data_IF_451943289924
#
_entry.id   IF_451943289924
#
_cell.length_a   1.000
_cell.length_b   1.000
_cell.length_c   1.000
_cell.angle_alpha   90.00
_cell.angle_beta   90.00
_cell.angle_gamma   90.00
#
_symmetry.space_group_name_H-M   'P 1'
#
loop_
_entity.id
_entity.type
_entity.pdbx_description
1 polymer ?
#
# COMPACT_ATOMS: atom_id res chain seq x y z
N UNK A 1 -37.88 -10.86 61.94
CA UNK A 1 -36.98 -10.50 62.67
C UNK A 1 -35.17 -10.62 62.19
N UNK A 2 -34.74 -9.35 61.02
CA UNK A 2 -33.50 -9.60 60.61
C UNK A 2 -33.38 -8.55 60.43
N UNK A 3 -32.74 -7.81 60.97
CA UNK A 3 -32.09 -6.23 60.00
C UNK A 3 -30.68 -6.45 59.18
N UNK A 4 -30.87 -5.60 58.28
CA UNK A 4 -29.48 -6.17 57.09
C UNK A 4 -28.51 -4.88 57.56
N UNK A 5 -27.65 -4.77 57.92
CA UNK A 5 -26.56 -3.90 58.45
C UNK A 5 -25.95 -3.04 56.94
N UNK A 6 -25.88 -2.13 57.25
CA UNK A 6 -25.65 -1.08 56.02
C UNK A 6 -24.19 -0.66 55.96
N UNK A 7 -23.22 -0.84 55.53
CA UNK A 7 -22.15 -0.10 55.36
C UNK A 7 -21.61 0.42 54.52
N UNK A 8 -22.06 2.14 55.20
CA UNK A 8 -21.61 3.32 54.51
C UNK A 8 -20.09 3.59 54.83
N UNK A 9 -19.04 3.18 53.56
CA UNK A 9 -17.97 3.97 53.46
C UNK A 9 -17.49 4.89 52.32
N UNK A 10 -18.73 6.23 52.27
CA UNK A 10 -17.89 6.98 50.79
C UNK A 10 -16.83 7.62 51.23
N UNK A 11 -15.41 7.33 50.68
CA UNK A 11 -14.19 8.61 50.44
C UNK A 11 -14.56 8.79 49.01
N UNK A 12 -15.18 9.72 48.84
CA UNK A 12 -14.87 11.10 47.77
C UNK A 12 -13.70 11.15 48.22
N UNK A 13 -12.49 10.96 47.50
CA UNK A 13 -11.42 11.43 46.99
C UNK A 13 -11.44 12.26 45.75
N UNK A 14 -11.89 13.86 45.95
CA UNK A 14 -11.55 14.72 45.03
C UNK A 14 -10.70 14.42 43.98
N UNK A 15 -10.75 14.27 42.21
CA UNK A 15 -10.00 13.92 41.63
C UNK A 15 -9.82 15.34 41.04
N UNK A 16 -8.99 15.97 41.52
CA UNK A 16 -8.09 17.38 41.00
C UNK A 16 -7.56 17.26 39.44
N UNK A 17 -8.64 17.56 38.88
CA UNK A 17 -8.19 17.94 37.16
C UNK A 17 -6.75 18.36 37.32
N UNK A 18 -5.64 17.88 37.73
CA UNK A 18 -4.97 18.55 36.53
C UNK A 18 -4.46 18.62 35.53
N UNK A 19 -4.28 20.10 34.99
CA UNK A 19 -4.41 20.65 33.72
C UNK A 19 -2.90 19.89 33.02
N UNK A 20 -3.38 18.98 32.12
CA UNK A 20 -2.41 18.66 31.32
C UNK A 20 -1.11 19.81 30.01
N UNK A 21 -1.76 20.71 30.65
CA UNK A 21 -0.93 22.05 30.21
C UNK A 21 0.67 22.65 30.59
N UNK A 22 1.10 22.10 31.77
CA UNK A 22 2.56 21.61 32.27
C UNK A 22 3.72 21.39 31.60
N UNK A 23 4.49 22.01 30.47
CA UNK A 23 5.34 21.44 29.45
C UNK A 23 6.14 20.75 30.59
N UNK A 24 6.34 21.05 31.64
CA UNK A 24 7.46 20.03 32.60
C UNK A 24 7.11 18.85 32.95
N UNK A 25 5.87 19.09 33.22
CA UNK A 25 5.01 17.24 33.33
C UNK A 25 5.29 16.46 32.18
N UNK A 26 4.92 16.98 31.11
CA UNK A 26 4.81 16.71 29.59
C UNK A 26 6.41 15.97 29.22
N UNK A 27 7.35 16.63 30.08
CA UNK A 27 9.28 16.35 29.56
C UNK A 27 9.22 14.65 30.60
N UNK A 28 8.85 15.33 32.02
CA UNK A 28 9.42 14.01 32.90
C UNK A 28 8.19 12.86 32.23
N UNK A 29 7.10 12.12 31.60
CA UNK A 29 6.12 11.50 30.97
C UNK A 29 6.95 10.89 30.30
N UNK A 30 7.47 11.58 29.06
CA UNK A 30 8.44 11.47 28.09
C UNK A 30 9.56 11.38 28.18
N UNK A 31 10.14 11.03 29.49
CA UNK A 31 11.78 10.97 29.64
C UNK A 31 11.66 9.30 30.58
N UNK A 32 10.36 9.30 31.23
CA UNK A 32 10.36 7.93 31.58
C UNK A 32 9.60 6.78 31.42
N UNK A 33 8.71 7.17 29.87
CA UNK A 33 8.45 6.18 28.79
C UNK A 33 10.06 5.69 28.15
N UNK A 34 10.51 6.36 27.95
CA UNK A 34 12.14 5.93 26.82
C UNK A 34 12.69 5.70 27.38
N UNK A 35 13.11 5.74 28.99
CA UNK A 35 14.10 4.88 29.77
C UNK A 35 13.36 3.69 29.79
N UNK A 36 12.37 3.35 30.40
CA UNK A 36 11.31 1.99 30.09
C UNK A 36 11.10 1.12 29.13
N UNK A 37 11.52 2.03 27.98
CA UNK A 37 11.16 1.51 26.42
C UNK A 37 12.88 0.83 26.23
N UNK A 38 14.02 1.67 26.51
CA UNK A 38 15.17 1.65 25.79
C UNK A 38 15.65 0.35 26.52
N UNK A 39 14.95 -0.05 27.91
CA UNK A 39 15.27 -0.84 29.00
C UNK A 39 15.09 -2.42 28.08
N UNK A 40 13.87 -2.51 27.76
CA UNK A 40 12.67 -3.41 26.82
C UNK A 40 13.55 -3.73 25.94
N UNK A 41 14.19 -2.67 24.66
CA UNK A 41 14.40 -3.09 23.33
C UNK A 41 15.98 -3.33 23.60
N UNK A 42 16.80 -2.97 24.74
CA UNK A 42 18.60 -3.61 25.04
C UNK A 42 18.48 -5.51 25.61
N UNK A 43 17.53 -5.55 25.49
CA UNK A 43 17.29 -7.24 26.32
C UNK A 43 16.79 -7.69 25.21
N UNK A 44 15.90 -7.82 24.11
CA UNK A 44 15.43 -8.72 23.65
C UNK A 44 15.33 -8.41 22.10
N UNK A 45 15.22 -7.04 21.46
CA UNK A 45 15.31 -6.27 20.14
C UNK A 45 16.62 -6.22 20.13
N UNK A 46 16.67 -6.06 19.24
CA UNK A 46 18.18 -5.20 18.12
C UNK A 46 17.47 -4.77 16.99
N UNK A 47 17.48 -3.18 16.66
CA UNK A 47 17.61 -2.17 15.64
C UNK A 47 18.57 -2.31 14.68
N UNK A 48 18.30 -2.75 13.55
CA UNK A 48 19.31 -3.21 12.48
C UNK A 48 19.12 -2.14 11.09
N UNK A 49 19.96 -1.67 10.36
CA UNK A 49 20.11 -1.00 9.61
C UNK A 49 20.51 -1.97 8.62
N UNK A 50 19.48 -1.89 7.36
CA UNK A 50 19.75 -2.88 5.98
C UNK A 50 19.96 -2.39 4.74
N UNK A 51 20.44 -2.00 4.46
CA UNK A 51 20.76 -1.19 2.62
C UNK A 51 20.33 -2.51 1.79
N UNK A 52 19.59 -1.84 0.96
CA UNK A 52 19.75 -2.37 -0.43
C UNK A 52 19.32 -1.62 -1.53
N UNK A 53 19.88 -1.43 -2.73
CA UNK A 53 19.92 -0.61 -3.77
C UNK A 53 19.71 0.76 -3.40
N UNK A 54 20.92 1.20 -2.53
CA UNK A 54 20.77 2.72 -2.26
C UNK A 54 20.03 3.11 -1.48
N UNK A 55 19.18 2.47 -0.87
CA UNK A 55 17.79 2.83 0.51
C UNK A 55 18.34 1.90 1.74
N UNK A 56 18.20 2.58 2.50
CA UNK A 56 18.01 2.26 4.37
C UNK A 56 17.13 2.04 4.75
N UNK A 57 16.76 0.79 4.90
CA UNK A 57 15.62 0.58 6.22
C UNK A 57 16.05 0.36 7.43
N UNK A 58 15.13 0.93 8.10
CA UNK A 58 15.37 0.56 10.23
C UNK A 58 15.04 -0.57 10.52
N UNK A 59 15.15 -1.69 10.95
CA UNK A 59 14.69 -2.79 10.63
C UNK A 59 14.54 -3.43 12.71
N UNK A 60 13.42 -4.00 12.81
CA UNK A 60 13.21 -4.86 14.52
C UNK A 60 14.12 -6.15 14.22
N UNK A 61 14.83 -6.38 14.87
CA UNK A 61 15.62 -7.89 14.38
C UNK A 61 15.44 -8.58 16.40
N UNK A 62 15.02 -9.66 16.63
CA UNK A 62 15.15 -10.25 17.73
C UNK A 62 16.18 -11.49 17.65
N UNK A 63 16.52 -11.47 18.84
CA UNK A 63 17.53 -12.41 19.37
C UNK A 63 16.85 -13.32 19.28
N UNK A 64 18.20 -15.09 18.57
CA UNK A 64 17.80 -15.76 18.47
C UNK A 64 17.47 -16.73 19.27
N UNK A 65 16.40 -17.22 20.21
CA UNK A 65 15.89 -17.72 20.77
C UNK A 65 15.26 -18.83 20.50
N UNK A 66 14.76 -18.70 19.26
CA UNK A 66 14.20 -19.84 18.79
C UNK A 66 14.24 -20.07 17.68
N UNK A 67 14.22 -21.40 16.63
CA UNK A 67 14.91 -21.09 14.99
C UNK A 67 13.36 -20.05 14.35
N UNK A 68 12.25 -20.03 14.96
CA UNK A 68 11.32 -19.04 14.17
C UNK A 68 11.49 -17.82 14.43
N UNK A 69 12.63 -17.11 15.05
CA UNK A 69 13.01 -15.31 15.42
C UNK A 69 14.24 -15.36 14.53
N UNK A 70 15.03 -16.66 14.55
CA UNK A 70 16.71 -16.16 14.20
C UNK A 70 16.63 -15.03 12.91
N UNK A 71 15.60 -15.49 11.97
CA UNK A 71 15.33 -14.36 10.81
C UNK A 71 14.56 -13.61 10.57
N UNK A 72 13.82 -13.51 11.73
CA UNK A 72 12.74 -12.32 11.97
C UNK A 72 12.84 -11.25 11.81
N UNK A 73 12.36 -10.03 10.72
CA UNK A 73 12.85 -8.92 9.91
C UNK A 73 11.63 -8.00 10.50
N UNK A 74 11.05 -6.97 10.98
CA UNK A 74 9.99 -6.28 11.08
C UNK A 74 10.16 -4.67 10.72
N UNK A 75 9.93 -3.74 10.26
CA UNK A 75 9.73 -2.40 10.24
C UNK A 75 9.03 -1.94 11.52
N UNK A 76 9.50 -0.82 11.68
CA UNK A 76 9.42 0.02 12.96
C UNK A 76 7.80 0.66 12.89
N UNK A 77 7.07 -0.18 13.00
CA UNK A 77 5.55 0.14 12.95
C UNK A 77 4.83 0.29 14.80
N UNK A 78 5.81 1.64 15.49
CA UNK A 78 5.24 1.74 16.99
C UNK A 78 3.86 2.78 17.33
N UNK A 79 3.66 3.22 15.64
CA UNK A 79 2.74 4.82 15.79
C UNK A 79 1.86 3.62 14.95
N UNK A 80 1.14 2.48 15.01
CA UNK A 80 0.27 2.07 14.63
C UNK A 80 -0.93 1.60 16.09
N UNK A 81 -2.00 1.56 15.85
CA UNK A 81 -3.08 1.54 16.76
C UNK A 81 -2.67 -0.01 16.85
N UNK A 82 -2.73 -0.38 18.09
CA UNK A 82 -2.83 -2.07 18.74
C UNK A 82 -3.99 -2.63 19.22
N UNK A 83 -5.11 -1.70 18.87
CA UNK A 83 -6.82 -1.99 19.51
C UNK A 83 -7.17 -3.01 18.13
N UNK A 84 -8.71 -3.20 18.47
CA UNK A 84 -9.62 -3.53 17.44
C UNK A 84 -10.11 -2.81 16.66
N UNK A 85 -10.01 -3.24 15.41
CA UNK A 85 -10.56 -2.28 14.07
C UNK A 85 -12.10 -1.45 14.68
N UNK A 86 -12.48 -0.85 13.77
CA UNK A 86 -13.67 0.34 13.42
C UNK A 86 -14.32 -0.56 12.99
N UNK A 87 -15.42 -1.52 13.84
CA UNK A 87 -16.39 -2.70 13.32
C UNK A 87 -17.37 -2.24 12.65
N UNK A 88 -17.75 -1.17 12.99
CA UNK A 88 -18.96 -1.27 11.85
C UNK A 88 -18.53 -0.60 9.94
N UNK A 89 -17.13 -0.69 9.99
CA UNK A 89 -16.57 -0.24 8.34
C UNK A 89 -15.47 -1.94 8.32
N UNK A 90 -16.56 -2.60 8.49
CA UNK A 90 -15.47 -4.51 8.63
C UNK A 90 -16.14 -5.09 8.88
N UNK A 91 -15.84 -6.30 7.55
CA UNK A 91 -17.13 -7.41 8.16
C UNK A 91 -15.84 -8.56 8.11
N UNK A 92 -16.81 -9.74 7.65
CA UNK A 92 -15.63 -11.13 7.98
C UNK A 92 -15.05 -11.45 6.24
N UNK A 93 -14.27 -11.83 6.00
CA UNK A 93 -14.00 -12.72 4.97
C UNK A 93 -14.50 -13.98 4.34
N UNK A 94 -15.26 -13.89 3.64
CA UNK A 94 -15.70 -15.18 3.40
C UNK A 94 -15.10 -16.03 1.86
N UNK A 95 -15.45 -17.35 2.15
CA UNK A 95 -14.61 -18.43 1.14
C UNK A 95 -13.34 -18.43 1.59
N UNK A 96 -12.48 -18.33 3.01
CA UNK A 96 -11.22 -18.49 3.33
C UNK A 96 -10.93 -19.91 3.15
N UNK A 97 -12.04 -20.54 3.79
CA UNK A 97 -11.73 -22.15 3.69
C UNK A 97 -11.59 -22.73 2.61
N UNK A 98 -12.21 -22.07 1.12
CA UNK A 98 -12.20 -22.67 0.07
C UNK A 98 -11.36 -23.27 -0.63
N UNK A 99 -10.03 -23.13 0.10
CA UNK A 99 -9.05 -23.16 -0.30
C UNK A 99 -8.01 -23.28 -1.80
N UNK A 100 -8.81 -22.10 -2.54
CA UNK A 100 -8.43 -21.11 -4.28
C UNK A 100 -9.60 -22.64 -5.08
N UNK A 101 -10.83 -23.12 -4.46
CA UNK A 101 -11.79 -24.04 -5.42
C UNK A 101 -12.59 -23.11 -5.65
N UNK A 102 -13.03 -23.57 -6.89
CA UNK A 102 -14.45 -22.99 -7.60
C UNK A 102 -15.51 -23.63 -7.09
N UNK A 103 -16.44 -23.75 -7.84
CA UNK A 103 -18.29 -24.38 -7.32
C UNK A 103 -17.70 -25.82 -7.58
N UNK A 104 -17.20 -25.73 -8.83
CA UNK A 104 -17.05 -27.53 -8.93
C UNK A 104 -15.92 -28.45 -8.16
N UNK A 105 -15.25 -27.71 -7.18
CA UNK A 105 -13.96 -28.28 -6.68
C UNK A 105 -12.81 -28.12 -6.93
N UNK A 106 -12.67 -27.39 -8.38
CA UNK A 106 -11.33 -27.45 -9.21
C UNK A 106 -10.51 -26.35 -8.58
N UNK A 107 -9.30 -26.12 -8.15
CA UNK A 107 -8.00 -25.71 -7.99
C UNK A 107 -8.14 -24.57 -8.76
N UNK A 108 -8.75 -23.33 -9.19
CA UNK A 108 -8.34 -22.26 -9.82
C UNK A 108 -7.20 -21.23 -9.51
N UNK A 109 -7.39 -21.27 -8.00
CA UNK A 109 -6.15 -20.32 -8.04
C UNK A 109 -4.85 -21.16 -7.51
N UNK A 110 -4.20 -21.41 -7.51
CA UNK A 110 -2.79 -22.14 -6.71
C UNK A 110 -2.49 -21.32 -5.40
N UNK A 111 -2.01 -21.96 -4.96
CA UNK A 111 -1.08 -21.60 -3.13
C UNK A 111 -2.07 -20.44 -2.50
N UNK A 112 -3.61 -21.33 -2.29
CA UNK A 112 -4.23 -20.55 -1.33
C UNK A 112 -5.01 -21.71 -0.75
N UNK A 113 -5.04 -21.04 0.77
CA UNK A 113 -5.29 -21.99 1.74
C UNK A 113 -6.01 -21.69 2.62
N UNK A 114 -6.12 -22.48 4.17
CA UNK A 114 -6.17 -21.65 5.49
C UNK A 114 -5.60 -20.55 5.78
N UNK A 115 -4.89 -20.64 6.66
CA UNK A 115 -4.63 -19.05 7.34
C UNK A 115 -5.65 -18.50 8.70
N UNK A 116 -5.04 -17.83 9.27
CA UNK A 116 -5.89 -16.67 10.11
C UNK A 116 -6.89 -16.43 9.31
N UNK A 117 -8.05 -16.18 10.56
CA UNK A 117 -9.48 -15.40 10.12
C UNK A 117 -9.30 -14.11 9.90
N UNK A 118 -9.80 -13.39 9.06
CA UNK A 118 -9.48 -12.00 8.75
C UNK A 118 -10.71 -11.27 8.68
N UNK A 119 -11.26 -9.99 8.71
CA UNK A 119 -12.09 -9.17 8.22
C UNK A 119 -11.36 -7.90 7.36
N UNK A 120 -12.13 -8.00 6.94
CA UNK A 120 -11.69 -7.16 5.42
C UNK A 120 -12.47 -5.64 5.54
N UNK A 121 -11.36 -4.52 5.90
CA UNK A 121 -11.80 -3.34 5.76
C UNK A 121 -12.58 -2.32 4.44
N UNK A 122 -13.96 -1.50 5.02
CA UNK A 122 -13.94 -0.72 3.59
C UNK A 122 -13.10 0.10 3.66
N UNK A 123 -12.42 0.24 2.69
CA UNK A 123 -11.38 1.37 2.25
C UNK A 123 -12.60 2.09 1.23
N UNK A 124 -12.49 3.43 1.51
CA UNK A 124 -12.63 4.63 0.63
C UNK A 124 -10.98 4.76 -0.19
N UNK A 125 -11.37 4.44 -1.73
CA UNK A 125 -10.85 4.94 -3.20
C UNK A 125 -11.21 5.65 -3.67
N UNK A 126 -12.20 6.28 -3.22
CA UNK A 126 -13.07 7.54 -4.16
C UNK A 126 -12.84 8.44 -3.36
N UNK A 127 -12.66 9.01 -2.49
CA UNK A 127 -12.81 10.14 -1.64
C UNK A 127 -13.65 11.18 -2.06
N UNK A 128 -14.52 10.78 -2.10
CA UNK A 128 -16.34 11.50 -2.87
C UNK A 128 -16.38 13.15 -1.87
N UNK A 129 -16.45 12.10 -0.38
CA UNK A 129 -16.97 13.40 0.54
C UNK A 129 -15.68 14.34 0.42
N UNK A 130 -16.07 15.57 0.15
CA UNK A 130 -15.01 16.77 0.24
C UNK A 130 -14.81 17.40 1.82
N UNK A 131 -13.86 18.00 1.90
CA UNK A 131 -13.48 18.83 2.95
C UNK A 131 -12.68 18.06 3.87
N UNK A 132 -12.41 19.03 5.37
CA UNK A 132 -11.25 18.50 6.06
C UNK A 132 -12.09 17.15 6.67
N UNK A 133 -10.83 16.03 6.88
CA UNK A 133 -10.74 15.34 7.63
C UNK A 133 -9.68 14.88 8.64
N UNK A 134 -10.30 14.58 10.20
CA UNK A 134 -9.66 14.50 11.08
C UNK A 134 -8.47 13.12 10.95
N UNK A 135 -7.29 12.49 10.78
CA UNK A 135 -6.90 11.22 11.34
C UNK A 135 -7.16 10.77 12.63
N UNK A 136 -8.04 10.01 13.07
CA UNK A 136 -8.17 9.39 14.43
C UNK A 136 -7.08 8.88 14.71
N UNK A 137 -6.53 7.81 13.92
CA UNK A 137 -5.77 6.99 14.35
C UNK A 137 -4.99 6.01 12.61
N UNK A 138 -4.00 5.60 13.12
CA UNK A 138 -3.59 4.63 11.71
C UNK A 138 -2.97 3.15 11.76
N UNK A 139 -4.11 2.32 11.07
CA UNK A 139 -4.27 0.78 11.75
C UNK A 139 -3.70 0.25 10.95
N UNK A 140 -3.01 -1.50 10.96
CA UNK A 140 -2.45 -2.40 10.55
C UNK A 140 -3.79 -2.94 9.79
N UNK A 141 -3.97 -3.30 8.12
CA UNK A 141 -4.61 -4.12 7.47
C UNK A 141 -4.43 -5.37 7.19
N UNK A 142 -4.52 -6.48 7.41
CA UNK A 142 -4.04 -7.66 6.90
C UNK A 142 -4.30 -8.53 5.80
N UNK A 143 -5.68 -7.07 4.57
CA UNK A 143 -6.21 -7.19 3.78
C UNK A 143 -5.19 -6.67 2.32
N UNK A 144 -4.15 -5.74 2.98
CA UNK A 144 -3.00 -5.36 1.96
C UNK A 144 -1.56 -4.76 2.93
N UNK A 145 -0.78 -4.32 2.17
CA UNK A 145 0.84 -4.31 2.73
C UNK A 145 0.72 -2.87 3.16
N UNK A 146 0.25 -1.78 1.92
CA UNK A 146 0.20 -0.68 3.10
C UNK A 146 -0.63 -0.23 4.56
N UNK A 147 -0.17 0.44 5.14
CA UNK A 147 -1.40 1.05 5.98
C UNK A 147 -2.48 1.91 6.13
N UNK A 148 -3.48 1.83 6.98
CA UNK A 148 -4.85 2.23 6.26
C UNK A 148 -4.91 3.33 7.76
N UNK A 149 -5.63 4.66 7.35
CA UNK A 149 -5.99 5.49 8.44
C UNK A 149 -7.53 5.54 8.30
N UNK A 150 -8.09 5.99 9.91
CA UNK A 150 -8.98 6.08 10.36
C UNK A 150 -9.92 7.46 10.07
N UNK A 151 -10.18 8.24 9.33
CA UNK A 151 -10.66 9.28 8.99
C UNK A 151 -12.01 9.72 10.11
N UNK A 152 -11.99 10.71 10.30
CA UNK A 152 -13.58 11.42 10.90
C UNK A 152 -13.51 12.57 10.31
N UNK A 153 -14.65 12.79 9.49
CA UNK A 153 -15.27 13.90 8.79
C UNK A 153 -15.28 15.02 10.18
N UNK A 154 -14.86 16.19 10.06
CA UNK A 154 -15.18 17.03 10.61
C UNK A 154 -16.75 17.70 10.64
N UNK A 155 -17.49 17.71 9.47
CA UNK A 155 -18.51 18.21 9.99
C UNK A 155 -19.57 17.03 10.28
N UNK A 156 -19.79 16.08 9.52
CA UNK A 156 -20.68 15.13 9.35
C UNK A 156 -20.20 14.23 11.34
N UNK A 157 -19.31 14.04 11.11
CA UNK A 157 -18.77 13.15 11.97
C UNK A 157 -18.65 11.56 11.96
N UNK A 158 -19.16 11.49 10.09
CA UNK A 158 -19.16 10.12 10.14
C UNK A 158 -17.36 9.52 9.29
N UNK A 159 -17.34 8.07 9.78
CA UNK A 159 -15.75 7.89 9.66
C UNK A 159 -15.54 6.70 8.63
N UNK A 160 -14.39 6.81 8.06
CA UNK A 160 -14.01 6.53 7.01
C UNK A 160 -12.92 6.11 7.01
N UNK A 161 -12.12 4.82 6.10
CA UNK A 161 -10.62 4.52 6.08
C UNK A 161 -10.47 4.76 4.40
N UNK A 162 -8.78 4.77 4.72
CA UNK A 162 -8.53 5.61 3.49
C UNK A 162 -6.83 4.41 3.76
N UNK A 163 -6.53 4.24 2.60
CA UNK A 163 -4.55 4.18 2.52
C UNK A 163 -4.25 5.40 3.31
N UNK A 164 -3.15 5.28 4.04
CA UNK A 164 -2.56 6.18 5.15
C UNK A 164 -1.56 6.37 3.84
N UNK A 165 -0.86 7.86 3.81
CA UNK A 165 0.22 8.50 3.28
C UNK A 165 1.44 8.00 4.34
N UNK A 166 2.38 8.24 3.47
CA UNK A 166 3.84 7.70 4.30
C UNK A 166 4.20 8.96 5.03
N UNK A 167 4.62 8.84 6.56
CA UNK A 167 4.71 10.17 7.92
C UNK A 167 3.31 10.94 8.26
N UNK A 168 2.39 10.23 7.71
CA UNK A 168 0.90 10.64 8.17
C UNK A 168 0.38 9.90 9.63
N UNK A 169 0.22 11.01 10.47
CA UNK A 169 -0.08 10.59 12.20
C UNK A 169 -1.23 10.66 12.33
N UNK A 170 -1.81 10.42 13.97
CA UNK A 170 -3.01 10.62 14.26
C UNK A 170 -3.27 12.37 14.85
N UNK A 171 -4.28 13.03 14.57
CA UNK A 171 -4.11 14.33 14.45
C UNK A 171 -4.11 15.25 13.44
N UNK A 172 -3.30 14.83 11.85
CA UNK A 172 -3.20 15.41 10.82
C UNK A 172 -4.64 15.86 10.26
N UNK A 173 -4.37 16.39 9.35
CA UNK A 173 -6.14 16.88 8.95
C UNK A 173 -5.79 16.57 7.12
N UNK A 174 -6.20 16.43 6.49
CA UNK A 174 -6.40 15.39 5.37
C UNK A 174 -7.93 15.88 4.75
N UNK A 175 -7.30 16.62 3.61
CA UNK A 175 -8.51 17.31 3.04
C UNK A 175 -8.35 16.27 1.75
N UNK A 176 -10.03 16.52 1.14
CA UNK A 176 -10.59 15.87 -0.08
C UNK A 176 -10.75 16.88 -1.01
N UNK A 177 -10.27 17.52 -2.18
CA UNK A 177 -10.28 18.55 -3.36
C UNK A 177 -11.39 17.84 -4.82
N UNK A 178 -11.57 16.69 -4.78
CA UNK A 178 -12.34 15.61 -5.74
C UNK A 178 -13.63 16.35 -5.77
N UNK A 179 -14.50 17.36 -5.38
CA UNK A 179 -15.21 18.09 -5.67
C UNK A 179 -15.26 19.32 -5.95
N UNK A 180 -14.12 19.47 -6.41
CA UNK A 180 -13.05 21.08 -7.08
C UNK A 180 -13.28 22.16 -5.60
N UNK A 181 -12.69 23.59 -6.35
CA UNK A 181 -11.90 24.34 -4.93
C UNK A 181 -12.61 24.60 -4.20
N UNK A 182 -12.62 24.44 -2.77
CA UNK A 182 -13.71 25.30 -1.85
C UNK A 182 -13.77 26.37 -2.03
N UNK A 183 -15.00 27.66 -1.87
CA UNK A 183 -15.53 28.42 -2.19
C UNK A 183 -14.21 29.45 -1.31
N UNK A 184 -14.24 29.19 -0.30
CA UNK A 184 -13.40 29.80 1.33
C UNK A 184 -11.97 29.68 0.47
N UNK A 185 -11.35 28.62 0.13
CA UNK A 185 -10.09 28.22 -0.51
C UNK A 185 -10.09 29.59 -1.88
N UNK A 186 -10.70 29.79 -2.25
CA UNK A 186 -10.76 30.47 -3.80
C UNK A 186 -11.08 31.80 -3.51
N UNK A 187 -11.69 32.14 -2.12
CA UNK A 187 -11.93 33.41 -1.44
C UNK A 187 -10.56 33.98 -1.07
N UNK A 188 -8.99 33.13 -0.39
CA UNK A 188 -8.19 33.55 0.02
C UNK A 188 -7.09 33.53 -0.91
N UNK A 189 -7.39 33.48 -2.29
CA UNK A 189 -6.89 33.45 -3.29
C UNK A 189 -6.70 34.91 -4.46
N UNK A 190 -7.84 35.76 -4.01
CA UNK A 190 -8.29 36.66 -4.57
C UNK A 190 -9.12 36.68 -5.81
N UNK A 191 -9.75 35.25 -5.60
CA UNK A 191 -11.06 34.83 -6.71
C UNK A 191 -10.45 34.58 -7.95
N UNK A 192 -8.81 34.17 -8.17
CA UNK A 192 -8.35 34.01 -9.45
C UNK A 192 -7.67 32.48 -8.82
N UNK A 193 -7.85 31.34 -10.26
CA UNK A 193 -7.00 30.02 -9.88
C UNK A 193 -5.87 30.79 -10.76
N UNK A 194 -4.36 30.59 -10.00
CA UNK A 194 -3.12 30.37 -10.13
C UNK A 194 -2.85 29.11 -9.91
N UNK A 195 -2.01 28.20 -10.49
CA UNK A 195 -1.63 26.93 -9.76
C UNK A 195 -0.36 26.97 -9.20
N UNK A 196 -0.07 28.13 -9.12
CA UNK A 196 1.20 27.96 -8.30
C UNK A 196 0.63 28.27 -6.50
N UNK A 197 0.14 29.22 -6.42
CA UNK A 197 -0.38 29.35 -5.40
C UNK A 197 -2.01 28.42 -4.79
N UNK A 198 -2.71 27.66 -5.42
CA UNK A 198 -3.16 26.72 -5.53
C UNK A 198 -2.04 25.12 -5.25
N UNK A 199 -1.34 25.21 -5.47
CA UNK A 199 -0.49 23.79 -5.17
C UNK A 199 0.52 24.67 -4.03
N UNK A 200 0.71 25.42 -3.37
CA UNK A 200 1.98 25.57 -2.18
C UNK A 200 0.35 25.41 -1.22
N UNK A 201 -0.92 25.79 -1.36
CA UNK A 201 -2.23 25.80 -0.75
C UNK A 201 -2.61 24.09 0.00
N UNK A 202 -2.55 23.57 -1.19
CA UNK A 202 -2.93 22.05 -1.39
C UNK A 202 -2.23 20.72 -1.46
N UNK A 203 -1.10 20.84 -1.43
CA UNK A 203 0.13 20.27 -2.35
C UNK A 203 0.07 19.86 -0.65
N UNK A 204 -0.41 19.05 0.95
CA UNK A 204 -0.13 18.98 1.68
C UNK A 204 -0.15 16.76 1.43
N UNK A 205 0.81 16.20 2.16
CA UNK A 205 0.82 14.91 2.47
C UNK A 205 -0.74 14.39 2.93
N UNK A 206 -1.09 13.23 1.73
CA UNK A 206 -2.57 12.83 2.08
C UNK A 206 -3.99 13.41 1.61
N UNK A 207 -3.48 14.60 1.20
CA UNK A 207 -4.55 15.20 0.36
C UNK A 207 -5.20 14.93 -1.24
N UNK A 208 -6.22 14.95 -0.95
CA UNK A 208 -6.74 14.02 -2.22
C UNK A 208 -7.16 15.03 -3.79
N UNK A 209 -6.37 15.33 -4.43
CA UNK A 209 -6.62 16.39 -5.59
C UNK A 209 -7.12 15.65 -6.79
N UNK A 210 -7.57 16.15 -8.19
CA UNK A 210 -8.16 15.84 -9.13
C UNK A 210 -6.65 15.92 -10.11
N UNK A 211 -6.33 14.95 -11.20
CA UNK A 211 -4.97 15.01 -11.62
C UNK A 211 -4.15 16.84 -12.35
N UNK A 212 -5.63 17.03 -12.83
CA UNK A 212 -5.15 18.62 -13.36
C UNK A 212 -4.89 19.73 -12.30
N UNK A 213 -5.08 19.71 -10.98
CA UNK A 213 -4.77 20.46 -10.28
C UNK A 213 -3.29 20.19 -9.35
N UNK A 214 -2.78 19.06 -10.03
CA UNK A 214 -1.44 18.73 -8.89
C UNK A 214 -0.45 19.07 -9.89
N UNK A 215 0.48 20.02 -9.87
CA UNK A 215 1.41 20.16 -10.21
C UNK A 215 2.54 19.23 -11.23
N UNK A 216 2.83 19.47 -12.11
CA UNK A 216 3.93 18.20 -13.01
C UNK A 216 5.42 18.27 -11.79
N UNK A 217 6.33 16.94 -11.71
CA UNK A 217 6.95 16.85 -10.27
C UNK A 217 6.58 16.29 -9.30
N UNK A 218 5.21 16.39 -9.15
CA UNK A 218 4.93 15.74 -7.67
C UNK A 218 4.72 14.41 -7.49
N UNK A 219 5.27 13.94 -6.38
CA UNK A 219 5.07 12.50 -6.01
C UNK A 219 3.55 12.44 -5.83
N UNK A 220 3.04 11.57 -6.27
CA UNK A 220 1.46 10.63 -5.36
C UNK A 220 1.29 9.62 -5.66
N UNK A 221 0.21 9.08 -5.08
CA UNK A 221 -0.04 7.86 -4.74
C UNK A 221 -1.95 7.54 -4.48
N UNK A 222 -2.43 6.15 -5.12
CA UNK A 222 -4.11 5.94 -5.20
C UNK A 222 -4.37 6.73 -6.39
N UNK A 223 -3.56 6.67 -7.21
CA UNK A 223 -4.18 7.46 -8.79
C UNK A 223 -5.23 6.23 -9.48
N UNK A 224 -6.21 7.41 -10.05
CA UNK A 224 -7.59 7.03 -10.50
C UNK A 224 -6.86 6.22 -11.96
N UNK A 225 -7.72 5.94 -12.88
CA UNK A 225 -7.05 5.49 -13.46
C UNK A 225 -8.43 6.53 -15.01
N UNK A 226 -9.51 6.57 -14.36
CA UNK A 226 -10.63 7.32 -15.78
C UNK A 226 -11.26 8.40 -14.09
N UNK A 227 -11.96 9.33 -14.86
CA UNK A 227 -12.99 10.21 -14.32
C UNK A 227 -14.02 9.43 -13.38
N UNK A 228 -14.28 9.93 -12.50
CA UNK A 228 -15.31 9.80 -11.02
C UNK A 228 -14.80 8.14 -11.22
N UNK A 229 -13.61 7.58 -10.71
CA UNK A 229 -13.48 6.07 -10.91
C UNK A 229 -12.88 6.01 -9.48
N UNK A 230 -12.34 4.60 -8.75
CA UNK A 230 -11.17 5.35 -7.34
C UNK A 230 -10.35 4.95 -7.85
N UNK A 231 -9.46 4.93 -7.00
CA UNK A 231 -7.41 4.70 -7.12
C UNK A 231 -7.67 2.91 -7.68
N UNK A 232 -6.63 3.01 -8.81
CA UNK A 232 -6.61 2.05 -8.98
C UNK A 232 -4.59 2.00 -9.31
N UNK A 233 -4.52 2.72 -9.63
CA UNK A 233 -2.61 2.56 -9.37
C UNK A 233 -1.96 2.87 -7.97
N UNK A 234 -1.01 2.87 -8.17
CA UNK A 234 0.19 2.82 -6.61
C UNK A 234 -0.70 2.63 -5.45
N UNK A 235 -1.09 1.62 -4.78
CA UNK A 235 -2.12 1.39 -3.60
C UNK A 235 -1.28 0.18 -2.58
N UNK A 236 -0.56 -0.30 -3.15
CA UNK A 236 0.90 -1.22 -2.07
C UNK A 236 1.35 -0.07 -1.33
N UNK A 237 2.12 -1.12 -0.40
CA UNK A 237 3.08 -0.54 0.43
C UNK A 237 4.58 0.14 0.04
N UNK A 238 4.81 1.88 -0.01
CA UNK A 238 5.53 2.51 -0.25
C UNK A 238 6.10 2.45 -2.17
N UNK A 239 4.30 2.27 -2.30
CA UNK A 239 4.60 2.91 -4.12
C UNK A 239 4.39 4.56 -3.95
N UNK A 240 4.31 4.64 -5.34
CA UNK A 240 4.41 6.08 -5.71
C UNK A 240 4.27 6.32 -7.51
N UNK A 241 3.57 7.30 -7.37
CA UNK A 241 3.89 7.24 -8.61
C UNK A 241 4.61 9.02 -8.95
N UNK A 242 5.00 9.89 -10.40
CA UNK A 242 5.24 11.20 -10.50
C UNK A 242 4.73 11.56 -11.55
N UNK A 243 4.03 12.60 -11.32
CA UNK A 243 3.24 13.39 -12.72
C UNK A 243 4.34 13.98 -13.13
N UNK A 244 4.31 13.37 -14.60
CA UNK A 244 5.54 13.98 -15.50
C UNK A 244 4.84 15.14 -16.69
N UNK A 245 4.04 15.01 -17.44
CA UNK A 245 3.59 15.82 -18.23
C UNK A 245 2.22 15.84 -18.13
N UNK A 246 1.69 17.32 -18.47
CA UNK A 246 -0.07 17.90 -18.71
C UNK A 246 0.57 18.70 -19.88
N UNK A 247 -0.59 18.05 -20.83
CA UNK A 247 -0.74 19.62 -21.87
C UNK A 247 -1.01 20.63 -21.45
N UNK A 248 -0.59 21.79 -20.98
CA UNK A 248 -1.23 23.00 -20.69
C UNK A 248 -0.48 24.08 -21.91
N UNK A 249 -1.75 25.06 -21.95
CA UNK A 249 -1.20 26.29 -22.84
C UNK A 249 -0.92 27.43 -21.76
N UNK A 250 -0.40 28.01 -21.67
CA UNK A 250 -0.20 29.21 -21.19
C UNK A 250 -1.42 30.37 -22.53
N UNK A 251 -2.00 31.04 -21.67
CA UNK A 251 -3.21 31.93 -22.31
C UNK A 251 -2.29 33.56 -22.33
N UNK A 252 -2.52 34.31 -22.60
CA UNK A 252 -2.55 35.46 -23.17
C UNK A 252 -2.24 36.25 -21.73
N UNK A 253 -3.35 35.77 -20.63
CA UNK A 253 -3.28 36.43 -19.03
C UNK A 253 -2.02 35.92 -18.35
N UNK A 254 -0.86 35.10 -18.74
CA UNK A 254 -0.85 34.45 -17.97
C UNK A 254 -0.55 33.01 -17.35
N UNK A 255 -1.92 32.88 -17.60
CA UNK A 255 -2.39 31.67 -16.98
C UNK A 255 -2.67 30.52 -17.41
N UNK A 256 -2.15 29.37 -16.76
CA UNK A 256 -1.59 27.95 -17.05
C UNK A 256 -2.88 26.76 -17.08
N UNK A 257 -3.35 27.01 -18.98
CA UNK A 257 -4.98 25.99 -18.69
C UNK A 257 -4.44 25.14 -19.23
N UNK A 258 -5.19 23.72 -18.64
CA UNK A 258 -4.78 22.76 -19.36
C UNK A 258 -5.95 22.84 -20.37
N UNK A 259 -4.91 21.78 -21.86
CA UNK A 259 -5.72 21.92 -22.91
C UNK A 259 -6.13 20.26 -23.23
N UNK A 260 -4.82 19.21 -22.36
CA UNK A 260 -5.32 18.00 -22.96
C UNK A 260 -6.29 17.22 -21.49
N UNK A 261 -7.15 16.29 -22.67
CA UNK A 261 -7.74 15.31 -21.48
C UNK A 261 -7.06 14.27 -20.92
N UNK A 262 -5.67 14.71 -21.20
CA UNK A 262 -4.98 13.01 -20.33
C UNK A 262 -3.42 14.15 -19.43
N UNK A 263 -3.31 13.34 -18.48
CA UNK A 263 -2.09 13.62 -17.58
C UNK A 263 -1.55 12.57 -17.68
N UNK A 264 0.01 12.30 -18.10
CA UNK A 264 1.27 11.24 -17.98
C UNK A 264 2.20 11.09 -16.71
N UNK A 265 1.36 10.11 -16.34
CA UNK A 265 2.18 9.86 -14.69
C UNK A 265 3.45 8.32 -15.03
N UNK A 266 4.43 8.74 -14.61
CA UNK A 266 5.23 8.02 -14.51
C UNK A 266 5.38 6.81 -13.15
N UNK A 267 4.56 5.68 -13.55
CA UNK A 267 5.07 4.62 -12.26
C UNK A 267 6.53 4.11 -11.55
N UNK A 268 6.14 3.32 -10.48
CA UNK A 268 7.61 3.17 -9.76
C UNK A 268 8.15 1.99 -10.78
N UNK A 269 7.41 1.47 -11.87
CA UNK A 269 8.19 0.50 -11.93
C UNK A 269 8.86 0.92 -13.45
N UNK A 270 8.62 2.47 -13.92
CA UNK A 270 9.00 2.65 -15.00
C UNK A 270 8.27 3.53 -15.98
N UNK A 271 7.15 2.91 -16.25
CA UNK A 271 5.83 2.37 -17.30
C UNK A 271 5.29 4.67 -16.97
N UNK A 272 5.46 4.91 -18.35
CA UNK A 272 4.66 5.71 -18.40
C UNK A 272 3.34 5.65 -18.72
N UNK A 273 2.03 6.12 -18.32
CA UNK A 273 0.97 5.90 -18.25
C UNK A 273 -0.10 7.25 -18.24
N UNK A 274 -1.11 7.41 -19.20
CA UNK A 274 -1.98 8.39 -19.72
C UNK A 274 -3.06 8.04 -19.10
N UNK A 275 -3.56 9.06 -17.68
CA UNK A 275 -4.35 9.00 -16.88
C UNK A 275 -5.54 10.45 -17.07
N UNK A 276 -7.06 10.05 -17.18
CA UNK A 276 -7.74 11.14 -17.45
C UNK A 276 -7.72 12.68 -16.80
N UNK A 277 -7.64 13.77 -17.13
CA UNK A 277 -7.40 14.72 -16.41
C UNK A 277 -8.18 14.79 -15.06
N UNK A 278 -9.32 14.30 -14.77
CA UNK A 278 -10.38 14.44 -13.89
C UNK A 278 -10.47 13.05 -12.59
N UNK A 279 -9.34 12.36 -12.87
CA UNK A 279 -9.19 11.76 -12.09
C UNK A 279 -8.41 11.49 -10.90
N UNK A 280 -8.42 11.16 -9.62
CA UNK A 280 -8.05 11.63 -8.61
C UNK A 280 -7.05 10.77 -8.19
N UNK A 281 -5.69 11.72 -7.35
CA UNK A 281 -5.06 11.15 -7.12
C UNK A 281 -4.73 11.47 -5.43
N UNK A 282 -3.35 11.17 -4.10
CA UNK A 282 -3.52 11.74 -3.13
C UNK A 282 -1.90 12.16 -3.31
N UNK A 283 -1.50 12.93 -2.65
CA UNK A 283 -0.17 13.03 -2.54
C UNK A 283 0.65 12.50 -1.55
N UNK A 284 1.93 11.61 -2.04
CA UNK A 284 2.93 11.96 -1.22
C UNK A 284 3.00 10.29 -1.69
N UNK A 285 3.58 9.35 -0.82
CA UNK A 285 3.90 8.14 -1.22
C UNK A 285 3.16 6.66 0.35
N UNK A 286 3.02 5.35 -0.40
CA UNK A 286 1.75 4.85 0.45
C UNK A 286 2.81 4.40 1.58
N UNK A 287 1.63 4.18 2.30
CA UNK A 287 2.28 3.85 4.14
C UNK A 287 3.67 2.44 4.09
N UNK A 288 3.65 2.59 4.81
CA UNK A 288 5.06 1.28 5.19
C UNK A 288 5.82 1.22 3.99
N UNK A 289 6.86 2.15 3.69
CA UNK A 289 7.94 2.07 2.62
C UNK A 289 8.59 0.79 3.04
N UNK A 290 9.39 0.41 4.28
CA UNK A 290 10.09 -0.63 4.55
C UNK A 290 9.12 -1.83 4.41
N UNK A 291 7.90 -2.20 3.89
CA UNK A 291 7.68 -3.35 3.88
C UNK A 291 8.64 -4.73 2.70
N UNK A 292 8.86 -4.40 2.32
CA UNK A 292 10.13 -5.20 1.09
C UNK A 292 10.86 -5.62 1.81
N UNK A 293 11.41 -5.57 3.13
CA UNK A 293 12.55 -5.50 4.09
C UNK A 293 12.08 -6.77 5.00
N UNK A 294 11.12 -6.96 5.27
CA UNK A 294 10.73 -8.02 6.13
C UNK A 294 10.58 -8.87 5.83
N UNK A 295 11.21 -9.45 7.12
CA UNK A 295 11.29 -11.20 6.83
C UNK A 295 10.45 -12.08 8.17
N UNK A 296 10.27 -13.12 7.34
CA UNK A 296 8.76 -13.58 7.92
C UNK A 296 9.43 -14.70 9.17
N UNK A 297 10.89 -14.78 9.04
CA UNK A 297 11.52 -15.95 9.67
C UNK A 297 11.36 -17.39 9.55
N UNK A 298 9.39 -18.10 9.56
CA UNK A 298 9.48 -18.96 9.64
C UNK A 298 8.56 -19.55 8.74
N UNK A 299 8.19 -20.54 7.89
CA UNK A 299 7.25 -21.09 6.94
C UNK A 299 5.93 -21.03 7.59
N UNK A 300 5.32 -21.25 8.79
CA UNK A 300 4.43 -21.04 9.43
C UNK A 300 3.55 -19.84 9.07
N UNK A 301 4.43 -18.59 9.29
CA UNK A 301 3.73 -17.50 9.02
C UNK A 301 3.52 -17.26 8.30
N UNK A 302 4.07 -17.79 6.40
CA UNK A 302 3.56 -17.60 5.45
C UNK A 302 2.16 -18.50 5.17
N UNK A 303 2.02 -19.72 5.72
CA UNK A 303 0.46 -20.43 6.19
C UNK A 303 -0.53 -19.25 6.93
N UNK A 304 0.12 -18.47 8.05
CA UNK A 304 -0.76 -17.57 8.62
C UNK A 304 -1.41 -16.36 7.59
N UNK A 305 -0.66 -16.18 6.51
CA UNK A 305 -1.23 -15.16 5.66
C UNK A 305 -1.83 -15.73 4.19
N UNK A 306 -2.28 -17.24 3.85
CA UNK A 306 -2.87 -18.20 3.50
C UNK A 306 -2.58 -18.77 2.40
N UNK A 307 -1.04 -18.52 2.27
CA UNK A 307 -0.03 -19.17 1.35
C UNK A 307 0.55 -20.37 1.89
N UNK A 308 0.25 -21.61 0.80
CA UNK A 308 0.45 -22.65 0.67
C UNK A 308 2.14 -22.99 0.23
N UNK A 309 2.38 -23.97 0.46
CA UNK A 309 4.02 -24.24 0.39
C UNK A 309 3.55 -24.46 -1.21
N UNK A 310 4.96 -24.09 -1.74
CA UNK A 310 5.03 -24.46 -3.33
C UNK A 310 5.94 -25.13 -3.78
N UNK A 311 6.22 -26.35 -4.85
CA UNK A 311 6.50 -27.81 -4.97
C UNK A 311 7.73 -26.90 -6.32
N UNK A 312 8.24 -27.21 -6.47
CA UNK A 312 9.47 -26.67 -7.64
C UNK A 312 8.99 -28.04 -8.47
N UNK A 313 8.52 -27.31 -9.77
CA UNK A 313 8.55 -27.87 -11.00
C UNK A 313 9.89 -29.13 -11.45
N UNK A 314 10.99 -28.49 -11.28
CA UNK A 314 11.91 -29.95 -10.97
C UNK A 314 11.95 -30.84 -9.99
N UNK A 315 11.39 -30.51 -9.32
CA UNK A 315 11.11 -31.55 -8.23
C UNK A 315 10.29 -32.70 -8.28
N UNK A 316 9.66 -32.89 -9.00
CA UNK A 316 8.72 -33.87 -9.38
C UNK A 316 8.99 -34.42 -10.75
N UNK A 317 8.35 -35.76 -10.93
CA UNK A 317 8.54 -36.39 -11.71
C UNK A 317 7.61 -35.95 -13.30
N UNK A 318 8.54 -36.57 -14.59
CA UNK A 318 8.39 -36.31 -15.59
C UNK A 318 6.71 -35.68 -16.05
N UNK A 319 5.98 -36.54 -15.63
CA UNK A 319 4.39 -36.66 -15.72
C UNK A 319 3.70 -35.45 -14.65
N UNK A 320 4.14 -35.49 -13.43
CA UNK A 320 3.45 -34.76 -12.24
C UNK A 320 3.82 -32.65 -12.86
N UNK A 321 4.88 -32.93 -13.82
CA UNK A 321 5.55 -31.51 -14.17
C UNK A 321 4.27 -31.10 -15.02
N UNK A 322 4.26 -32.37 -16.03
CA UNK A 322 3.28 -31.78 -17.02
C UNK A 322 1.69 -31.39 -16.64
N UNK A 323 1.42 -31.99 -15.96
CA UNK A 323 0.07 -31.45 -15.01
C UNK A 323 -0.18 -30.36 -14.24
N UNK A 324 1.21 -30.72 -13.66
CA UNK A 324 1.30 -29.21 -13.11
C UNK A 324 1.58 -27.92 -13.98
N UNK A 325 1.91 -27.59 -15.10
CA UNK A 325 2.28 -26.86 -16.03
C UNK A 325 1.44 -26.68 -16.73
N UNK A 326 -0.11 -26.87 -16.60
CA UNK A 326 -0.67 -26.32 -17.17
C UNK A 326 -1.49 -24.74 -16.56
N UNK A 327 -0.83 -24.66 -15.90
CA UNK A 327 -0.48 -23.00 -15.51
C UNK A 327 0.83 -22.28 -15.90
N UNK A 328 0.35 -20.87 -17.11
CA UNK A 328 1.42 -20.49 -17.74
C UNK A 328 2.91 -20.47 -17.38
N UNK A 329 3.30 -21.16 -16.43
CA UNK A 329 4.80 -20.92 -16.77
C UNK A 329 5.07 -22.33 -17.50
N UNK A 330 4.43 -22.69 -17.32
CA UNK A 330 5.07 -24.39 -18.10
C UNK A 330 5.50 -24.39 -19.51
N UNK A 331 4.03 -23.47 -19.99
CA UNK A 331 3.96 -23.40 -21.53
C UNK A 331 5.07 -22.32 -22.48
N UNK A 332 5.51 -21.03 -21.55
CA UNK A 332 6.21 -20.19 -21.83
C UNK A 332 8.29 -21.23 -21.63
N UNK A 333 8.21 -22.17 -20.87
CA UNK A 333 9.57 -22.67 -20.64
C UNK A 333 9.50 -23.76 -21.98
N UNK A 334 8.24 -24.61 -22.34
CA UNK A 334 8.38 -25.94 -23.43
C UNK A 334 8.53 -24.76 -25.11
N UNK A 335 7.99 -23.62 -24.67
CA UNK A 335 7.92 -22.64 -25.82
C UNK A 335 9.69 -22.52 -26.13
N UNK A 336 10.36 -21.57 -24.92
CA UNK A 336 11.52 -21.36 -25.37
C UNK A 336 12.24 -22.23 -25.67
N UNK A 337 12.32 -24.03 -24.99
CA UNK A 337 12.90 -25.02 -25.32
C UNK A 337 12.86 -25.73 -26.54
N UNK A 338 11.66 -25.26 -27.21
CA UNK A 338 11.27 -25.66 -28.52
C UNK A 338 11.63 -24.52 -29.28
N UNK A 339 12.36 -23.39 -29.22
CA UNK A 339 13.14 -22.25 -29.73
C UNK A 339 14.30 -22.31 -29.96
N UNK A 340 15.01 -23.20 -28.65
CA UNK A 340 16.27 -23.19 -28.75
C UNK A 340 16.59 -24.49 -29.31
N UNK A 341 15.66 -25.30 -29.47
CA UNK A 341 16.49 -26.64 -30.50
C UNK A 341 15.91 -26.31 -31.68
N UNK A 342 15.10 -25.72 -32.15
CA UNK A 342 14.52 -25.13 -33.31
C UNK A 342 16.04 -24.23 -34.17
N UNK A 343 16.47 -23.39 -33.14
CA UNK A 343 17.51 -22.22 -33.82
C UNK A 343 18.92 -23.81 -33.67
N UNK A 344 19.02 -24.18 -32.77
CA UNK A 344 20.37 -24.88 -32.87
C UNK A 344 20.17 -26.09 -33.81
N UNK A 345 18.74 -26.92 -34.25
CA UNK A 345 18.92 -27.39 -35.57
C UNK A 345 18.93 -26.63 -36.94
N UNK A 346 19.04 -25.18 -36.99
CA UNK A 346 18.90 -24.37 -37.94
C UNK A 346 20.43 -24.16 -38.12
N UNK A 347 21.32 -23.81 -36.91
CA UNK A 347 22.53 -23.30 -37.07
C UNK A 347 23.33 -24.72 -37.53
N UNK A 348 23.19 -25.65 -37.43
CA UNK A 348 23.77 -27.31 -37.89
C UNK A 348 23.84 -27.39 -39.15
N UNK A 349 22.62 -26.83 -39.75
CA UNK A 349 21.90 -27.33 -41.13
C UNK A 349 22.63 -26.48 -42.33
N UNK A 350 23.50 -25.23 -42.21
CA UNK A 350 23.59 -24.42 -43.01
C UNK A 350 25.03 -26.11 -44.02
N UNK A 351 25.39 -26.37 -43.85
CA UNK A 351 26.86 -27.45 -43.75
C UNK A 351 26.32 -28.22 -44.92
N UNK A 352 25.14 -29.04 -45.03
CA UNK A 352 24.81 -29.90 -46.22
C UNK A 352 23.97 -29.54 -47.06
N UNK A 353 23.84 -28.26 -47.63
CA UNK A 353 23.52 -27.63 -49.06
C UNK A 353 24.11 -27.23 -49.71
N UNK A 354 25.15 -27.90 -49.63
CA UNK A 354 26.74 -27.74 -50.36
C UNK A 354 27.04 -28.16 -51.83
N UNK A 355 26.23 -29.23 -52.42
CA UNK A 355 26.54 -30.26 -53.41
C UNK A 355 25.37 -30.72 -53.93
N UNK A 356 24.82 -30.03 -54.83
CA UNK A 356 23.73 -30.22 -55.59
C UNK A 356 23.33 -29.19 -56.79
N UNK A 357 24.55 -29.74 -57.55
CA UNK A 357 24.31 -28.52 -58.86
C UNK A 357 23.69 -29.82 -60.41
N UNK A 358 22.72 -29.55 -60.67
CA UNK A 358 21.47 -29.95 -61.47
C UNK A 358 21.80 -28.81 -62.35
N UNK A 359 22.53 -29.40 -63.88
CA UNK A 359 22.49 -28.56 -65.20
C UNK A 359 21.41 -28.87 -65.75
N UNK A 360 20.62 -28.29 -66.66
CA UNK A 360 19.82 -27.91 -67.69
C UNK A 360 18.74 -28.53 -67.71
N UNK A 361 17.58 -27.49 -67.74
CA UNK A 361 16.59 -28.10 -69.07
C UNK A 361 15.80 -26.56 -69.56
N UNK A 362 16.25 -26.13 -70.86
CA UNK A 362 15.40 -25.47 -71.39
C UNK A 362 13.56 -25.95 -71.66
N UNK A 363 12.92 -25.25 -71.54
CA UNK A 363 11.87 -24.85 -72.64
C UNK A 363 11.14 -23.83 -71.98
#
# INVERSE_FOLDING_TARGET
MFQPRLHLSAARRGLQLFSLNNPAVRGYATQLKSKGEEKNIKNETRVTVVERTGQSAILRTYKPRTPGVRHLRRPINDHLWKGRPHLPLTFPKKGQAKGGRNSTGRITVRHRGGGAKRRIRTVDFERKRPGPHIVERIEYDPGRSAHIALLTDKGTKTKSYIIAADGLRAGDIVHSYRAGIPKSLLDSMGGVVDPGILAAKTAFKGNCLPMHMIPVGTTVFCVGSVAKAGAVFCRSAGTSAVVVNKNEETKDDGTKVMTGKHVEVRLQSGEVRRVSKDACATIGVASNVHHSYAQLGKAGRSRWRNIRPTVRGTAMNKGEFTDASASNYGVAYLTILQLTTLTVVVEVNPRVTGILSVPGASL
#
